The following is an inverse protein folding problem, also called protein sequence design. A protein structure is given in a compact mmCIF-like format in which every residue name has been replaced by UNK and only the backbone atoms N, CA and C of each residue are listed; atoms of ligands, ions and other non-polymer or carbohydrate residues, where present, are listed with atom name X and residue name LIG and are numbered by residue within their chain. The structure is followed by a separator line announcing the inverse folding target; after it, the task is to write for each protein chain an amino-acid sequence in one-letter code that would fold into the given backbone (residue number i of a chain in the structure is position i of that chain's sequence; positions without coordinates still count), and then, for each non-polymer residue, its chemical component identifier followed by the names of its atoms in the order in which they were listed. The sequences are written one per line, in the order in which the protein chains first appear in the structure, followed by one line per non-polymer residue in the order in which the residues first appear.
data_IF_300905011906
#
_entry.id   IF_300905011906
#
_cell.length_a   1.000
_cell.length_b   1.000
_cell.length_c   1.000
_cell.angle_alpha   90.00
_cell.angle_beta   90.00
_cell.angle_gamma   90.00
#
_symmetry.space_group_name_H-M   'P 1'
#
loop_
_entity.id
_entity.type
_entity.pdbx_description
1 polymer ?
#
# COMPACT_ATOMS: atom_id res chain seq x y z
N UNK A 1 1.93 8.07 -2.99
CA UNK A 1 2.09 6.93 -2.12
C UNK A 1 3.54 6.24 -2.48
N UNK A 2 4.00 6.42 -3.50
CA UNK A 2 5.27 5.42 -4.12
C UNK A 2 6.17 5.85 -2.92
N UNK A 3 7.00 7.15 -3.13
CA UNK A 3 7.72 7.57 -2.22
C UNK A 3 7.70 6.76 -0.93
N UNK A 4 6.29 6.67 0.18
CA UNK A 4 6.81 6.30 1.19
C UNK A 4 6.61 5.18 1.12
N UNK A 5 5.93 4.03 0.13
CA UNK A 5 6.40 2.58 0.25
C UNK A 5 7.92 2.34 -0.13
N UNK A 6 8.49 3.01 -1.13
CA UNK A 6 10.36 2.96 -1.17
C UNK A 6 10.82 3.25 0.38
N UNK A 7 10.64 4.59 1.03
CA UNK A 7 11.25 4.80 1.98
C UNK A 7 10.75 3.76 3.43
N UNK A 8 9.46 2.70 3.81
CA UNK A 8 9.51 2.07 4.34
C UNK A 8 10.17 0.94 4.02
N UNK A 9 10.21 0.14 2.93
CA UNK A 9 11.19 -0.84 2.28
C UNK A 9 12.42 -0.64 2.81
N UNK A 10 12.88 0.32 2.30
CA UNK A 10 14.51 0.70 2.68
C UNK A 10 14.79 0.59 4.24
N UNK A 11 13.81 1.44 5.19
CA UNK A 11 14.42 1.50 6.58
C UNK A 11 13.79 0.72 7.42
N UNK A 12 12.58 0.08 7.59
CA UNK A 12 11.77 -0.87 8.38
C UNK A 12 11.41 -2.63 7.73
N UNK A 13 11.42 -3.09 6.86
CA UNK A 13 11.34 -4.34 6.65
C UNK A 13 12.56 -4.93 5.85
N UNK A 14 13.98 -4.31 5.28
CA UNK A 14 15.10 -4.94 4.89
C UNK A 14 16.24 -4.30 6.15
N UNK A 15 16.60 -5.46 6.82
CA UNK A 15 17.37 -5.62 7.70
C UNK A 15 19.03 -5.54 6.74
N UNK A 16 19.82 -4.81 6.98
CA UNK A 16 21.38 -5.18 5.99
C UNK A 16 21.63 -6.72 6.52
N UNK A 17 22.01 -7.29 5.22
CA UNK A 17 22.08 -8.64 5.10
C UNK A 17 21.04 -10.03 5.15
N UNK A 18 19.49 -9.10 5.45
CA UNK A 18 18.63 -10.41 4.74
C UNK A 18 18.11 -10.17 4.00
N UNK A 19 17.57 -11.75 3.31
CA UNK A 19 17.17 -11.56 2.24
C UNK A 19 15.64 -10.85 1.79
N UNK A 20 15.09 -10.36 0.23
CA UNK A 20 14.05 -10.19 -0.16
C UNK A 20 12.82 -11.29 0.00
N UNK A 21 12.94 -11.98 0.32
CA UNK A 21 12.11 -13.12 0.24
C UNK A 21 10.86 -13.22 1.70
N UNK A 22 12.13 -12.68 2.95
CA UNK A 22 11.79 -12.33 4.46
C UNK A 22 11.08 -11.03 4.71
N UNK A 23 10.64 -10.14 3.68
CA UNK A 23 10.13 -8.70 3.41
C UNK A 23 8.82 -8.63 4.68
N UNK A 24 8.52 -8.16 5.68
CA UNK A 24 7.18 -8.15 6.54
C UNK A 24 6.07 -7.27 5.33
N UNK A 25 5.28 -7.60 5.81
CA UNK A 25 3.98 -6.73 4.93
C UNK A 25 3.82 -5.49 5.30
N UNK A 26 3.59 -4.63 4.78
CA UNK A 26 4.36 -2.57 4.89
C UNK A 26 2.79 -2.42 4.49
N UNK A 27 1.79 -1.73 5.44
CA UNK A 27 0.35 -1.11 5.13
C UNK A 27 0.70 0.57 5.46
N UNK A 28 0.34 1.24 4.26
CA UNK A 28 0.52 2.97 4.25
C UNK A 28 -1.27 3.42 4.34
N UNK A 29 -1.14 4.05 5.47
CA UNK A 29 -2.28 4.64 5.70
C UNK A 29 -2.58 5.86 5.65
N UNK A 30 -2.90 6.56 4.52
CA UNK A 30 -3.41 8.05 4.75
C UNK A 30 -3.97 8.68 5.09
N UNK A 31 -4.62 9.59 6.41
CA UNK A 31 -5.80 10.05 7.20
C UNK A 31 -6.10 11.27 6.12
N UNK A 32 -7.07 11.18 4.96
CA UNK A 32 -7.33 12.92 4.68
C UNK A 32 -8.37 13.23 5.46
N UNK A 33 -8.98 14.97 5.51
CA UNK A 33 -9.72 15.99 5.58
C UNK A 33 -11.15 15.89 4.19
N UNK A 34 -10.51 15.14 3.03
CA UNK A 34 -11.21 15.16 1.99
C UNK A 34 -11.36 14.27 1.12
N UNK A 35 -12.14 13.82 0.32
CA UNK A 35 -12.45 12.61 -0.98
C UNK A 35 -11.06 12.55 -1.38
N UNK A 36 -10.07 11.79 -1.87
CA UNK A 36 -9.53 12.21 -2.91
C UNK A 36 -10.08 11.84 -4.25
N UNK A 37 -10.81 10.15 -3.93
CA UNK A 37 -11.48 9.90 -5.25
C UNK A 37 -13.01 10.25 -5.80
N UNK A 38 -13.60 11.16 -4.80
CA UNK A 38 -14.91 11.33 -4.84
C UNK A 38 -16.04 10.92 -5.01
N UNK A 39 -15.91 9.28 -4.54
CA UNK A 39 -16.92 8.31 -4.48
C UNK A 39 -17.59 8.26 -3.43
N UNK A 40 -17.37 8.91 -2.27
CA UNK A 40 -18.17 9.30 -1.07
C UNK A 40 -17.80 8.23 0.08
N UNK A 41 -16.59 7.49 0.10
CA UNK A 41 -16.28 6.05 0.71
C UNK A 41 -15.53 6.52 1.32
N UNK A 42 -15.76 6.18 3.16
CA UNK A 42 -14.53 6.57 4.40
C UNK A 42 -13.43 5.67 4.00
N UNK A 43 -13.68 4.41 3.50
CA UNK A 43 -12.09 3.75 3.50
C UNK A 43 -11.71 3.42 1.83
N UNK A 44 -10.27 3.99 1.10
CA UNK A 44 -10.24 3.08 -0.10
C UNK A 44 -9.02 2.41 0.45
N UNK A 45 -9.09 0.71 -0.52
CA UNK A 45 -7.90 -0.15 -0.03
C UNK A 45 -7.83 -0.37 -1.52
N UNK A 46 -6.09 0.11 -2.05
CA UNK A 46 -5.47 -0.29 -3.21
C UNK A 46 -4.57 -1.69 -2.80
N UNK A 47 -4.50 -2.41 -3.87
CA UNK A 47 -3.07 -3.61 -3.95
C UNK A 47 -3.00 -3.68 -5.83
N UNK A 48 -2.28 -4.33 -5.68
CA UNK A 48 -1.06 -4.87 -6.94
C UNK A 48 -2.58 -5.62 -7.53
N UNK A 49 -2.59 -5.59 -9.02
CA UNK A 49 -3.16 -6.33 -9.82
C UNK A 49 -2.74 -6.92 -10.70
N UNK A 50 -2.71 -8.20 -11.88
CA UNK A 50 -2.09 -8.14 -12.91
C UNK A 50 -3.04 -7.14 -13.51
N UNK A 51 -2.57 -6.90 -15.30
CA UNK A 51 -3.20 -5.96 -16.10
C UNK A 51 -4.35 -6.75 -16.70
N UNK A 52 -4.46 -8.03 -16.99
CA UNK A 52 -5.22 -8.28 -17.89
C UNK A 52 -6.20 -9.10 -16.94
N UNK A 53 -6.08 -9.72 -15.79
CA UNK A 53 -6.74 -10.31 -14.63
C UNK A 53 -7.01 -9.39 -13.38
N UNK A 54 -7.71 -8.92 -13.09
CA UNK A 54 -8.04 -7.98 -11.91
C UNK A 54 -8.03 -8.98 -10.91
N UNK A 55 -8.58 -9.99 -11.19
CA UNK A 55 -8.79 -10.81 -9.70
C UNK A 55 -7.82 -11.69 -9.47
N UNK A 56 -6.55 -12.03 -10.16
CA UNK A 56 -5.02 -12.10 -10.02
C UNK A 56 -4.22 -10.58 -9.21
N UNK A 57 -4.49 -10.66 -8.05
CA UNK A 57 -3.33 -9.96 -6.89
C UNK A 57 -2.15 -10.44 -6.52
N UNK A 58 -1.60 -9.44 -7.06
CA UNK A 58 0.03 -9.29 -6.16
C UNK A 58 0.42 -9.79 -4.88
N UNK A 59 0.69 -10.51 -4.78
CA UNK A 59 1.01 -10.81 -3.25
C UNK A 59 2.47 -9.83 -2.67
N UNK A 60 2.73 -8.87 -3.07
CA UNK A 60 3.78 -7.83 -2.96
C UNK A 60 3.84 -7.59 -1.39
N UNK A 61 2.85 -7.91 -0.90
CA UNK A 61 2.97 -7.81 0.70
C UNK A 61 3.13 -6.03 1.12
N UNK A 62 2.03 -5.29 -0.34
CA UNK A 62 2.07 -3.37 0.04
C UNK A 62 0.68 -3.26 -0.14
N UNK A 63 -0.01 -2.59 0.78
CA UNK A 63 -1.38 -2.87 1.32
C UNK A 63 -1.69 -0.64 1.10
N UNK A 64 -2.41 0.05 0.40
CA UNK A 64 -2.35 1.18 0.69
C UNK A 64 -3.67 1.34 0.88
N UNK A 65 -4.21 2.07 2.01
CA UNK A 65 -5.37 2.55 2.53
C UNK A 65 -5.19 4.39 2.56
N UNK A 66 -6.31 4.62 1.77
CA UNK A 66 -6.74 6.07 2.83
C UNK A 66 -7.75 5.73 3.59
N UNK A 67 -8.12 6.86 4.59
CA UNK A 67 -9.48 6.83 5.18
C UNK A 67 -9.52 8.68 5.15
N UNK A 68 -10.99 8.26 4.30
CA UNK A 68 -11.28 9.89 4.26
C UNK A 68 -12.16 10.58 5.64
N UNK A 69 -12.41 11.52 6.12
CA UNK A 69 -12.72 12.13 7.37
C UNK A 69 -14.00 12.65 6.70
N UNK A 70 -15.09 12.50 5.23
CA UNK A 70 -15.87 13.72 5.30
C UNK A 70 -16.92 12.78 4.42
#
# INVERSE_FOLDING_TARGET
MRYYAAKMDQRYTLDKGKTYRNMKKAYLIFLCNFDPEGEGRIKYTYHTYEDHNKSKQLQDGLEKIIINGK
#
